data_IF_389685278361
#
_entry.id   IF_389685278361
#
_cell.length_a   1.000
_cell.length_b   1.000
_cell.length_c   1.000
_cell.angle_alpha   90.00
_cell.angle_beta   90.00
_cell.angle_gamma   90.00
#
_symmetry.space_group_name_H-M   'P 1'
#
loop_
_entity.id
_entity.type
_entity.pdbx_description
1 polymer ?
#
# COMPACT_ATOMS: atom_id res chain seq x y z
N UNK A 1 -3.92 15.68 -0.55
CA UNK A 1 -2.97 15.05 -1.06
C UNK A 1 -4.62 13.92 -1.90
N UNK A 2 -4.21 13.17 -2.99
CA UNK A 2 -5.83 12.85 -3.28
C UNK A 2 -5.51 11.70 -2.35
N UNK A 3 -6.57 11.43 -1.02
CA UNK A 3 -7.38 10.82 -0.25
C UNK A 3 -7.20 8.91 -1.38
N UNK A 4 -6.36 7.66 -1.03
CA UNK A 4 -6.98 6.86 -1.96
C UNK A 4 -8.32 6.73 -1.30
N UNK A 5 -8.79 6.03 -1.95
CA UNK A 5 -10.29 6.04 -2.39
C UNK A 5 -10.43 4.36 -1.36
N UNK A 6 -11.82 4.61 -0.59
CA UNK A 6 -12.17 4.19 0.55
C UNK A 6 -11.90 2.89 0.61
N UNK A 7 -11.07 2.53 1.57
CA UNK A 7 -10.68 1.32 1.73
C UNK A 7 -9.43 0.61 0.76
N UNK A 8 -8.55 1.75 0.25
CA UNK A 8 -6.95 1.98 0.05
C UNK A 8 -6.20 2.46 1.08
N UNK A 9 -5.29 1.74 1.26
CA UNK A 9 -3.85 1.98 1.60
C UNK A 9 -2.58 3.38 1.03
N UNK A 10 -2.26 4.40 1.63
CA UNK A 10 -1.76 5.40 0.91
C UNK A 10 0.15 4.23 1.31
N UNK A 11 0.75 4.20 0.50
CA UNK A 11 2.18 3.87 0.17
C UNK A 11 3.30 5.45 -0.59
N UNK A 12 4.01 5.03 -0.48
CA UNK A 12 5.31 5.46 -1.45
C UNK A 12 5.20 5.40 -2.59
N UNK A 13 5.45 3.95 -2.87
CA UNK A 13 5.18 3.64 -4.13
C UNK A 13 4.88 2.22 -3.93
N UNK A 14 3.73 1.75 -4.71
CA UNK A 14 3.51 0.97 -5.31
C UNK A 14 4.55 -0.33 -6.04
N UNK A 15 4.68 -1.26 -5.93
CA UNK A 15 5.85 -2.12 -6.57
C UNK A 15 5.31 -2.75 -8.35
N UNK A 16 3.99 -2.72 -8.13
CA UNK A 16 3.51 -3.01 -9.64
C UNK A 16 2.66 -2.36 -10.74
N UNK A 17 2.59 -1.05 -9.94
CA UNK A 17 1.67 0.17 -10.77
C UNK A 17 1.85 1.37 -10.93
N UNK A 18 3.14 1.68 -10.11
CA UNK A 18 3.42 3.11 -9.99
C UNK A 18 2.66 4.27 -9.17
N UNK A 19 1.28 3.56 -8.29
CA UNK A 19 0.20 3.90 -7.58
C UNK A 19 1.12 4.14 -6.18
N UNK A 20 0.17 5.13 -5.39
CA UNK A 20 0.46 5.02 -3.98
C UNK A 20 -0.89 4.59 -3.75
N UNK A 21 -1.45 3.86 -4.17
CA UNK A 21 -2.68 3.45 -3.19
C UNK A 21 -2.56 1.90 -3.74
N UNK A 22 -2.54 1.09 -2.78
CA UNK A 22 -2.86 -0.17 -2.65
C UNK A 22 -4.23 -0.19 -1.76
N UNK A 23 -4.29 -1.95 -2.19
CA UNK A 23 -6.13 -1.66 -1.65
C UNK A 23 -6.08 -2.46 -0.08
N UNK A 24 -6.79 -2.08 0.63
CA UNK A 24 -6.68 -2.77 2.20
C UNK A 24 -6.36 -3.95 2.32
N UNK A 25 -6.88 -5.23 1.69
CA UNK A 25 -7.07 -6.51 1.79
C UNK A 25 -4.90 -6.74 1.70
N UNK A 26 -4.14 -6.04 0.76
CA UNK A 26 -2.52 -5.90 0.62
C UNK A 26 -1.95 -5.25 2.11
N UNK A 27 -2.75 -4.74 3.24
CA UNK A 27 -2.18 -4.68 4.32
C UNK A 27 -1.80 -5.86 5.25
N UNK A 28 -0.86 -6.37 5.79
CA UNK A 28 -0.18 -7.21 6.50
C UNK A 28 -0.99 -8.16 5.66
N UNK A 29 -0.51 -9.07 4.46
CA UNK A 29 -0.89 -9.85 3.69
C UNK A 29 0.48 -10.59 3.60
N UNK A 30 1.72 -10.67 4.04
CA UNK A 30 2.49 -11.02 4.13
C UNK A 30 3.28 -11.17 2.68
N UNK A 31 3.14 -9.96 2.55
CA UNK A 31 3.45 -9.61 0.66
C UNK A 31 4.29 -7.92 0.72
N UNK A 32 5.35 -8.16 0.48
CA UNK A 32 5.78 -6.63 0.14
C UNK A 32 5.31 -6.13 -0.92
N UNK A 33 4.23 -5.34 -1.18
CA UNK A 33 3.52 -4.62 -2.06
C UNK A 33 3.89 -2.88 -2.42
N UNK A 34 4.33 -2.19 -1.05
CA UNK A 34 4.66 -1.14 -0.89
C UNK A 34 6.58 -1.10 -1.47
N UNK A 35 7.33 -0.39 -2.15
CA UNK A 35 8.66 -0.19 -2.37
C UNK A 35 9.17 0.16 -0.49
N UNK A 36 8.75 0.85 0.03
CA UNK A 36 8.94 0.91 1.12
C UNK A 36 8.89 0.27 2.47
N UNK A 37 7.85 -1.05 2.18
CA UNK A 37 7.55 -1.52 2.77
C UNK A 37 6.53 -1.54 4.21
N UNK A 38 5.67 0.04 3.96
CA UNK A 38 5.14 0.17 4.74
C UNK A 38 3.75 0.01 5.07
N UNK A 39 3.61 -1.40 3.74
CA UNK A 39 2.27 -2.13 3.80
C UNK A 39 1.97 -3.28 5.02
N UNK A 40 3.33 -3.42 4.65
CA UNK A 40 4.07 -4.75 5.87
C UNK A 40 4.67 -4.35 7.19
N UNK A 41 4.93 -2.93 7.17
CA UNK A 41 5.54 -2.29 8.62
C UNK A 41 4.48 -1.96 9.44
N UNK A 42 4.66 -2.99 10.62
CA UNK A 42 3.89 -2.20 12.20
C UNK A 42 2.66 -3.17 12.02
N UNK A 43 2.50 -4.17 11.01
CA UNK A 43 1.69 -5.20 11.86
C UNK A 43 2.60 -5.75 13.04
#
# INVERSE_FOLDING_TARGET
APDCDLGQISCSQYIFNKTYCIPQHQRCDMTVDCVDGTDEAGC
#
